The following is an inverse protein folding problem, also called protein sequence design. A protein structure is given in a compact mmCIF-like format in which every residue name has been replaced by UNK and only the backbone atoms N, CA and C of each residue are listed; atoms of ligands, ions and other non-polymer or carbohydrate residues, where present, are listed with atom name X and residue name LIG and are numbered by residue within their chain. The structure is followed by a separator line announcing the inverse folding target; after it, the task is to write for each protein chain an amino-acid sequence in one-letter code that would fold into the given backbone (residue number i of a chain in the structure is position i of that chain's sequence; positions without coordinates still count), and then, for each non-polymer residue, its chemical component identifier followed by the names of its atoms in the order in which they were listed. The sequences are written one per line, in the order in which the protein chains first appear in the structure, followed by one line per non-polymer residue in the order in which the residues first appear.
data_IF_234742357552
#
_entry.id   IF_234742357552
#
_cell.length_a   1.000
_cell.length_b   1.000
_cell.length_c   1.000
_cell.angle_alpha   90.00
_cell.angle_beta   90.00
_cell.angle_gamma   90.00
#
_symmetry.space_group_name_H-M   'P 1'
#
loop_
_entity.id
_entity.type
_entity.pdbx_description
1 polymer ?
#
# COMPACT_ATOMS: atom_id res chain seq x y z
N UNK A 1 2.23 -22.49 13.33
CA UNK A 1 1.40 -21.89 14.54
C UNK A 1 2.58 -20.80 13.90
N UNK A 2 1.65 -19.09 13.87
CA UNK A 2 2.42 -18.15 13.28
C UNK A 2 3.59 -17.55 14.55
N UNK A 3 4.94 -17.39 14.28
CA UNK A 3 5.65 -16.79 16.07
C UNK A 3 6.41 -15.71 15.36
N UNK A 4 6.59 -15.07 16.25
CA UNK A 4 7.34 -13.91 16.43
C UNK A 4 9.01 -13.83 16.94
N UNK A 5 9.77 -12.93 16.07
CA UNK A 5 10.98 -12.60 17.01
C UNK A 5 11.30 -11.37 16.62
N UNK A 6 11.81 -10.43 18.07
CA UNK A 6 11.97 -9.27 17.69
C UNK A 6 13.83 -8.99 17.20
N UNK A 7 14.23 -8.36 16.40
CA UNK A 7 15.48 -8.32 16.15
C UNK A 7 15.63 -6.46 16.78
N UNK A 8 16.99 -5.45 16.66
CA UNK A 8 16.90 -4.02 16.73
C UNK A 8 16.04 -3.23 16.09
N UNK A 9 16.00 -4.09 14.62
CA UNK A 9 15.85 -3.12 13.81
C UNK A 9 14.70 -3.17 13.15
N UNK A 10 14.04 -4.87 13.29
CA UNK A 10 13.25 -5.07 12.99
C UNK A 10 11.89 -6.40 13.35
N UNK A 11 10.81 -6.49 12.95
CA UNK A 11 10.27 -7.70 13.43
C UNK A 11 9.92 -8.78 12.62
N UNK A 12 10.49 -10.00 12.83
CA UNK A 12 10.95 -11.11 11.47
C UNK A 12 9.24 -11.85 12.36
N UNK A 13 8.28 -12.35 11.61
CA UNK A 13 7.39 -13.53 10.91
C UNK A 13 7.52 -14.47 10.95
N UNK A 14 7.35 -15.34 11.01
CA UNK A 14 7.18 -16.90 10.70
C UNK A 14 5.90 -17.54 11.10
N UNK A 15 5.41 -17.80 9.92
CA UNK A 15 3.83 -18.72 9.92
C UNK A 15 4.71 -20.52 9.12
N UNK A 16 3.44 -21.05 9.08
CA UNK A 16 3.86 -22.57 7.98
C UNK A 16 3.89 -21.92 6.80
N UNK A 17 3.34 -21.19 6.07
CA UNK A 17 3.17 -20.52 4.59
C UNK A 17 4.18 -20.13 4.28
N UNK A 18 4.39 -18.85 5.10
CA UNK A 18 5.42 -18.14 4.87
C UNK A 18 6.51 -17.39 5.76
N UNK A 19 7.47 -16.29 5.53
CA UNK A 19 7.95 -15.37 6.54
C UNK A 19 7.98 -14.15 5.71
N UNK A 20 8.28 -13.27 6.65
CA UNK A 20 7.53 -11.72 6.41
C UNK A 20 8.82 -10.89 7.32
N UNK A 21 9.66 -9.91 7.28
CA UNK A 21 10.18 -8.92 8.09
C UNK A 21 9.16 -7.64 8.36
N UNK A 22 8.78 -6.72 9.64
CA UNK A 22 8.61 -5.98 9.14
C UNK A 22 9.59 -4.77 9.63
N UNK A 23 9.79 -3.77 8.96
CA UNK A 23 10.68 -2.73 9.36
C UNK A 23 10.60 -1.46 10.58
N UNK A 24 10.89 -1.45 11.69
CA UNK A 24 11.09 -0.11 13.01
C UNK A 24 12.06 0.62 12.89
N UNK A 25 12.74 0.83 12.18
CA UNK A 25 13.80 1.61 11.71
C UNK A 25 14.48 1.67 10.23
N UNK A 26 14.66 3.00 10.10
CA UNK A 26 15.15 3.53 8.65
C UNK A 26 14.13 3.42 7.61
N UNK A 27 13.84 2.73 6.74
CA UNK A 27 12.84 2.53 5.42
C UNK A 27 11.59 1.89 6.35
N UNK A 28 10.88 2.27 6.36
CA UNK A 28 9.53 2.25 7.75
C UNK A 28 8.31 1.79 7.24
N UNK A 29 7.24 1.14 7.48
CA UNK A 29 6.07 1.11 6.85
C UNK A 29 5.95 0.01 6.59
N UNK A 30 5.07 -0.70 6.72
CA UNK A 30 4.76 -2.40 6.16
C UNK A 30 5.99 -3.48 5.93
N UNK A 31 5.95 -4.42 5.20
CA UNK A 31 6.56 -5.40 5.06
C UNK A 31 7.74 -5.06 4.28
N UNK A 32 9.36 -5.48 5.21
CA UNK A 32 10.47 -5.06 4.28
C UNK A 32 11.10 -5.97 3.13
N UNK A 33 11.34 -4.92 2.06
CA UNK A 33 11.77 -5.67 0.77
C UNK A 33 12.38 -6.78 0.78
N UNK A 34 12.10 -7.12 0.08
CA UNK A 34 12.50 -8.60 -0.49
C UNK A 34 12.42 -9.85 1.02
N UNK A 35 11.54 -9.82 1.48
CA UNK A 35 11.76 -10.55 2.80
C UNK A 35 10.37 -11.24 3.08
N UNK A 36 9.31 -10.73 2.22
CA UNK A 36 8.22 -11.62 2.20
C UNK A 36 8.26 -12.74 1.43
N UNK A 37 8.20 -14.12 1.91
CA UNK A 37 9.09 -15.16 1.38
C UNK A 37 7.63 -16.32 1.04
N UNK A 38 7.44 -16.99 0.37
CA UNK A 38 6.62 -18.18 0.59
C UNK A 38 7.36 -19.61 0.52
N UNK A 39 7.27 -20.18 1.54
CA UNK A 39 7.60 -21.33 1.42
C UNK A 39 7.59 -22.37 0.76
N UNK A 40 5.92 -22.69 0.18
CA UNK A 40 6.05 -23.99 -1.09
C UNK A 40 6.39 -23.29 -2.40
N UNK A 41 6.81 -22.29 -2.33
CA UNK A 41 7.53 -21.87 -3.97
C UNK A 41 9.18 -21.77 -3.45
N UNK A 42 9.13 -20.83 -2.92
CA UNK A 42 10.75 -20.24 -2.48
C UNK A 42 10.46 -19.02 -3.15
N UNK A 43 9.68 -18.34 -3.38
CA UNK A 43 9.43 -17.24 -3.87
C UNK A 43 9.29 -15.90 -2.75
N UNK A 44 10.25 -15.02 -3.22
CA UNK A 44 10.30 -13.50 -2.56
C UNK A 44 9.57 -12.46 -3.42
N UNK A 45 9.38 -11.52 -2.78
CA UNK A 45 8.57 -10.62 -3.41
C UNK A 45 9.83 -9.69 -3.92
N UNK A 46 9.95 -8.64 -5.25
CA UNK A 46 11.07 -8.41 -5.97
C UNK A 46 10.59 -6.50 -5.42
N UNK A 47 10.23 -6.24 -4.66
CA UNK A 47 9.57 -5.12 -3.75
C UNK A 47 10.99 -4.47 -3.42
N UNK A 48 10.84 -2.62 -3.38
CA UNK A 48 11.27 -1.85 -2.18
C UNK A 48 10.74 -2.16 -0.55
N UNK A 49 9.55 -2.84 -1.14
CA UNK A 49 8.88 -2.95 0.35
C UNK A 49 7.03 -3.36 -0.03
N UNK A 50 6.50 -4.00 0.90
CA UNK A 50 5.14 -3.73 0.34
C UNK A 50 4.19 -3.29 1.62
N UNK A 51 3.06 -2.70 1.12
CA UNK A 51 2.06 -1.73 1.86
C UNK A 51 2.67 -0.31 2.82
N UNK A 52 3.42 -0.24 1.92
CA UNK A 52 4.18 1.43 1.93
C UNK A 52 3.59 3.00 2.17
N UNK A 53 3.36 3.68 3.26
CA UNK A 53 2.43 4.43 3.63
C UNK A 53 3.87 5.77 3.43
N UNK A 54 3.19 6.88 2.72
CA UNK A 54 4.00 7.68 1.98
C UNK A 54 3.66 8.70 3.02
N UNK A 55 2.48 9.91 2.59
CA UNK A 55 2.18 11.25 3.17
C UNK A 55 0.39 11.60 2.63
N UNK A 56 0.17 12.77 3.05
CA UNK A 56 -1.15 13.83 2.90
C UNK A 56 -1.02 13.97 1.47
N UNK A 57 -2.34 13.81 0.80
CA UNK A 57 -2.40 15.04 -0.09
C UNK A 57 -3.93 15.10 -0.59
N UNK A 58 -3.94 16.03 -1.15
CA UNK A 58 -5.10 16.45 -1.41
C UNK A 58 -5.12 16.84 -3.40
N UNK A 59 -6.03 16.67 -3.82
CA UNK A 59 -6.08 16.97 -5.68
C UNK A 59 -5.70 18.35 -5.90
N UNK A 60 -5.00 19.09 -6.29
CA UNK A 60 -5.11 20.86 -6.36
C UNK A 60 -4.13 21.32 -7.37
N UNK A 61 -3.77 22.46 -7.88
CA UNK A 61 -2.36 23.15 -7.92
C UNK A 61 -2.18 24.31 -6.98
N UNK A 62 -0.29 24.29 -7.09
CA UNK A 62 -0.47 25.23 -6.13
C UNK A 62 -0.36 26.51 -6.04
N UNK A 63 -1.29 27.09 -5.35
CA UNK A 63 -1.51 28.75 -4.86
C UNK A 63 -0.21 29.67 -4.29
N UNK A 64 -0.13 30.84 -4.79
CA UNK A 64 0.46 31.82 -4.15
C UNK A 64 0.95 31.35 -3.03
N UNK A 65 0.49 30.91 -1.69
CA UNK A 65 0.79 31.09 -0.25
C UNK A 65 1.40 29.55 -0.40
N UNK A 66 1.55 28.55 -1.34
CA UNK A 66 1.87 27.25 -0.89
C UNK A 66 3.46 27.67 -0.78
N UNK A 67 4.46 27.26 0.47
CA UNK A 67 5.72 27.27 0.74
C UNK A 67 6.26 26.30 -0.12
N UNK A 68 7.87 26.68 -0.68
CA UNK A 68 8.52 25.80 -1.45
C UNK A 68 8.55 24.03 -1.01
N UNK A 69 8.63 24.23 0.39
CA UNK A 69 8.62 22.55 0.89
C UNK A 69 7.72 22.09 1.30
N UNK A 70 6.55 22.46 0.84
CA UNK A 70 4.54 22.12 0.37
C UNK A 70 4.78 21.91 -0.79
N UNK A 71 5.63 22.36 -1.94
CA UNK A 71 4.83 22.32 -3.04
C UNK A 71 5.36 20.73 -4.23
N UNK A 72 4.27 20.29 -4.31
CA UNK A 72 4.54 18.86 -4.85
C UNK A 72 4.44 19.31 -6.58
N UNK A 73 5.90 18.82 -7.00
CA UNK A 73 6.17 18.65 -8.06
C UNK A 73 5.51 17.99 -9.41
N UNK A 74 5.14 18.31 -10.22
CA UNK A 74 4.30 17.49 -11.19
C UNK A 74 4.47 18.01 -13.00
N UNK A 75 3.86 17.30 -13.80
CA UNK A 75 4.21 17.70 -15.22
C UNK A 75 5.79 16.84 -15.93
N UNK A 76 6.06 15.95 -15.37
CA UNK A 76 7.03 15.56 -15.25
C UNK A 76 7.16 13.67 -15.26
N UNK A 77 8.59 13.12 -15.78
CA UNK A 77 8.44 11.63 -15.87
C UNK A 77 8.13 10.61 -14.44
N UNK A 78 8.15 11.59 -12.95
CA UNK A 78 7.81 11.26 -11.86
C UNK A 78 6.69 11.00 -11.26
N UNK A 79 6.09 12.44 -11.33
CA UNK A 79 4.14 12.49 -10.88
C UNK A 79 3.45 12.40 -12.14
N UNK A 80 3.94 12.61 -13.62
CA UNK A 80 3.01 12.85 -14.64
C UNK A 80 2.19 13.93 -14.59
N UNK A 81 1.37 14.26 -15.31
CA UNK A 81 0.80 15.73 -15.00
C UNK A 81 -0.42 15.50 -14.64
N UNK A 82 -0.52 15.07 -13.34
CA UNK A 82 -1.24 14.67 -11.87
C UNK A 82 -1.21 15.51 -10.76
N UNK A 83 -1.61 16.72 -10.78
CA UNK A 83 -1.37 17.64 -10.04
C UNK A 83 -2.18 17.13 -8.40
N UNK A 84 -1.82 17.48 -7.49
CA UNK A 84 -1.43 17.48 -6.31
C UNK A 84 -0.95 18.53 -5.22
N UNK A 85 -1.39 18.65 -4.29
CA UNK A 85 -0.85 19.22 -2.85
C UNK A 85 -0.22 18.59 -1.51
N UNK A 86 0.44 18.95 -0.92
CA UNK A 86 0.93 17.86 0.32
C UNK A 86 -0.49 18.50 1.28
N UNK A 87 -1.02 17.81 2.08
CA UNK A 87 -1.66 18.23 3.27
C UNK A 87 -0.60 18.21 4.05
N UNK A 88 0.12 17.05 4.81
CA UNK A 88 0.64 16.83 5.28
C UNK A 88 1.64 16.07 5.15
N UNK A 89 2.86 16.54 5.85
CA UNK A 89 4.56 16.17 5.74
C UNK A 89 5.28 15.29 7.06
N UNK A 90 6.09 14.46 6.80
CA UNK A 90 6.48 14.32 5.91
C UNK A 90 6.32 12.99 4.97
N UNK A 91 7.37 11.99 4.28
CA UNK A 91 6.86 11.30 3.98
C UNK A 91 7.29 10.10 4.55
N UNK A 92 6.51 9.50 5.28
CA UNK A 92 6.97 8.56 6.70
C UNK A 92 7.79 7.42 6.18
N UNK A 93 7.82 6.52 4.83
CA UNK A 93 8.68 5.42 4.51
C UNK A 93 10.32 5.92 4.62
N UNK A 94 10.51 7.08 4.32
CA UNK A 94 11.49 7.52 4.14
C UNK A 94 12.20 8.87 5.21
N UNK A 95 11.50 9.21 5.64
CA UNK A 95 11.68 10.45 6.81
C UNK A 95 11.21 10.41 8.36
N UNK A 96 9.96 9.49 8.21
CA UNK A 96 9.87 9.08 10.07
C UNK A 96 10.50 8.26 10.62
N UNK A 97 11.97 7.42 10.18
CA UNK A 97 12.88 7.25 10.52
C UNK A 97 13.17 6.19 11.61
N UNK A 98 12.22 6.21 12.26
CA UNK A 98 11.38 5.24 13.51
C UNK A 98 9.92 5.04 13.49
N UNK A 99 9.38 3.86 13.69
CA UNK A 99 7.78 3.94 14.00
C UNK A 99 7.63 3.38 15.84
N UNK A 100 7.01 3.67 16.55
CA UNK A 100 6.57 3.08 17.31
C UNK A 100 5.53 2.40 16.83
N UNK A 101 5.55 1.12 18.22
CA UNK A 101 4.59 -0.17 17.14
C UNK A 101 4.10 -1.60 18.67
N UNK A 102 3.53 -2.33 18.54
CA UNK A 102 3.17 -2.99 19.54
C UNK A 102 2.69 -4.28 18.92
N UNK A 103 3.41 -5.66 19.24
CA UNK A 103 3.34 -6.89 18.44
C UNK A 103 1.87 -7.69 19.35
N UNK A 104 1.04 -8.23 18.92
CA UNK A 104 -0.10 -9.05 19.79
C UNK A 104 -0.17 -10.29 18.23
N UNK A 105 0.69 -11.17 19.55
CA UNK A 105 0.03 -12.62 19.42
C UNK A 105 -0.99 -13.66 19.80
N UNK A 106 -1.76 -13.79 18.98
CA UNK A 106 -2.93 -14.28 19.04
C UNK A 106 -2.55 -16.05 18.74
N UNK A 107 -3.57 -16.77 19.04
CA UNK A 107 -3.80 -18.37 18.60
C UNK A 107 -2.51 -19.24 17.46
N UNK A 108 -3.27 -18.29 16.31
CA UNK A 108 -3.20 -18.88 15.23
C UNK A 108 -2.71 -17.47 13.86
N UNK A 109 -1.95 -16.68 14.40
CA UNK A 109 -1.63 -15.59 14.01
C UNK A 109 -0.37 -14.50 14.89
N UNK A 110 -0.02 -14.07 14.14
CA UNK A 110 0.65 -12.92 14.56
C UNK A 110 0.43 -11.02 13.97
N UNK A 111 0.01 -10.12 14.86
CA UNK A 111 -0.03 -9.20 14.25
C UNK A 111 0.88 -8.04 15.06
N UNK A 112 1.17 -6.50 14.02
CA UNK A 112 2.21 -5.58 14.23
C UNK A 112 1.07 -4.68 14.22
N UNK A 113 1.34 -3.62 15.01
CA UNK A 113 0.68 -2.30 14.97
C UNK A 113 1.63 -1.19 15.07
N UNK A 114 1.23 -0.25 14.01
CA UNK A 114 2.27 0.60 13.83
C UNK A 114 1.57 2.03 14.15
N UNK A 115 2.05 3.52 14.07
CA UNK A 115 1.51 4.43 13.96
C UNK A 115 2.49 5.55 14.01
N UNK A 116 2.07 6.54 13.30
CA UNK A 116 2.70 7.64 13.49
C UNK A 116 1.98 8.90 13.04
N UNK A 117 2.40 10.37 14.10
CA UNK A 117 1.50 11.50 13.86
C UNK A 117 2.39 12.62 12.85
N UNK A 118 1.79 12.96 11.32
CA UNK A 118 2.66 13.98 11.02
C UNK A 118 2.80 15.15 11.98
N UNK A 119 3.56 15.84 11.36
CA UNK A 119 4.03 16.97 12.18
C UNK A 119 4.52 18.56 11.68
N UNK A 120 4.18 18.34 10.34
CA UNK A 120 4.08 19.95 9.19
C UNK A 120 2.78 19.62 8.23
N UNK A 121 2.33 20.56 7.80
CA UNK A 121 1.43 21.22 7.17
C UNK A 121 1.44 22.33 5.94
N UNK A 122 0.98 21.67 5.20
CA UNK A 122 0.68 23.09 4.31
C UNK A 122 -0.13 23.63 4.88
N UNK A 123 -0.08 25.29 4.54
CA UNK A 123 -1.38 26.20 4.82
C UNK A 123 -2.44 26.07 4.38
N UNK A 124 -3.72 25.90 4.75
CA UNK A 124 -4.13 25.98 6.13
C UNK A 124 -4.43 25.84 7.18
N UNK A 125 -4.00 24.11 6.95
CA UNK A 125 -3.49 22.61 7.86
C UNK A 125 -2.68 23.11 8.88
N UNK A 126 -2.68 21.66 9.88
CA UNK A 126 -2.02 22.00 11.17
C UNK A 126 -1.53 20.75 10.81
N UNK A 127 -0.19 20.42 11.61
CA UNK A 127 0.66 18.70 11.86
C UNK A 127 -0.19 18.71 12.61
N UNK A 128 -0.36 16.74 12.88
CA UNK A 128 -0.46 16.13 13.80
C UNK A 128 -1.61 15.21 13.37
N UNK A 129 -1.81 14.92 12.11
CA UNK A 129 -2.70 13.76 11.68
C UNK A 129 -1.99 12.45 12.57
N UNK A 130 -2.73 11.46 12.53
CA UNK A 130 -2.54 10.18 13.18
C UNK A 130 -2.74 9.50 11.91
N UNK A 131 -1.76 8.34 11.23
CA UNK A 131 -1.76 6.91 10.69
C UNK A 131 -1.65 6.20 12.01
N UNK A 132 -2.45 5.00 11.34
CA UNK A 132 -2.49 3.78 11.65
C UNK A 132 -1.93 2.57 10.96
N UNK A 133 -1.26 1.49 11.70
CA UNK A 133 -0.96 0.57 10.44
C UNK A 133 -1.25 -1.14 11.10
N UNK A 134 -1.95 -1.58 10.78
CA UNK A 134 -1.97 -3.25 11.18
C UNK A 134 -1.76 -3.87 10.48
N UNK A 135 -0.44 -4.63 10.91
CA UNK A 135 -0.30 -6.01 9.88
C UNK A 135 -0.61 -7.30 10.44
N UNK A 136 -1.49 -7.93 9.85
CA UNK A 136 -2.09 -9.21 10.55
C UNK A 136 -1.29 -10.41 9.26
N UNK A 137 -0.71 -11.18 9.93
CA UNK A 137 0.34 -12.56 9.85
C UNK A 137 -0.51 -13.57 10.15
N UNK A 138 -1.38 -14.48 9.54
CA UNK A 138 -2.82 -15.46 9.69
C UNK A 138 -1.43 -16.40 9.15
N UNK A 139 -1.64 -17.63 10.03
CA UNK A 139 -1.15 -19.60 9.90
C UNK A 139 -2.05 -19.97 8.84
N UNK A 140 -1.50 -20.39 7.67
CA UNK A 140 -2.57 -21.77 7.54
C UNK A 140 -2.79 -21.22 5.72
N UNK A 141 -2.48 -19.81 4.88
CA UNK A 141 -2.60 -19.23 4.40
C UNK A 141 -1.30 -18.47 3.43
N UNK A 142 -1.25 -18.25 2.47
CA UNK A 142 0.06 -17.52 1.84
C UNK A 142 -0.20 -15.95 1.93
N UNK A 143 -0.89 -15.30 2.51
CA UNK A 143 -0.95 -13.98 2.31
C UNK A 143 -1.25 -13.50 3.87
N UNK A 144 -0.90 -12.02 4.08
CA UNK A 144 -1.19 -11.24 5.31
C UNK A 144 -2.72 -10.27 5.21
N UNK A 145 -2.91 -9.47 5.93
CA UNK A 145 -3.85 -8.30 5.73
C UNK A 145 -2.78 -6.78 6.48
N UNK A 146 -3.36 -6.21 5.24
CA UNK A 146 -2.75 -4.37 6.12
C UNK A 146 -3.94 -3.60 6.65
N UNK A 147 -4.24 -2.98 7.33
CA UNK A 147 -4.75 -2.07 7.82
C UNK A 147 -5.03 -0.56 7.70
N UNK A 148 -4.54 0.40 6.80
CA UNK A 148 -4.02 1.97 7.44
C UNK A 148 -5.26 2.44 7.52
N UNK A 149 -5.53 3.53 8.63
CA UNK A 149 -6.27 4.11 9.07
C UNK A 149 -5.66 5.21 8.95
N UNK A 150 -6.32 6.38 8.52
CA UNK A 150 -5.45 8.12 8.72
C UNK A 150 -7.27 9.23 9.63
N UNK A 151 -6.94 9.23 10.81
CA UNK A 151 -7.62 10.20 11.70
C UNK A 151 -6.85 11.72 11.52
N UNK A 152 -7.75 12.52 10.92
CA UNK A 152 -7.32 13.73 10.42
C UNK A 152 -8.14 14.96 11.32
N UNK A 153 -6.89 15.62 11.86
CA UNK A 153 -6.87 17.00 13.02
C UNK A 153 -6.97 18.20 11.79
N UNK A 154 -7.60 18.26 10.69
CA UNK A 154 -8.34 18.88 9.91
C UNK A 154 -9.63 18.97 8.80
N UNK A 155 -9.91 19.73 8.59
CA UNK A 155 -10.92 19.41 7.32
C UNK A 155 -10.50 19.66 5.95
N UNK A 156 -10.76 18.70 5.58
CA UNK A 156 -10.39 18.64 3.69
C UNK A 156 -11.09 17.41 2.95
N UNK A 157 -11.56 18.51 2.39
CA UNK A 157 -12.57 18.18 0.92
C UNK A 157 -12.27 17.18 0.05
N UNK A 158 -11.19 16.80 0.07
CA UNK A 158 -10.53 15.36 -1.06
C UNK A 158 -9.32 14.69 0.20
N UNK A 159 -9.34 14.32 1.23
CA UNK A 159 -8.06 13.87 1.54
C UNK A 159 -7.65 12.42 1.77
N UNK A 160 -6.54 12.39 0.94
CA UNK A 160 -6.04 11.08 -0.12
C UNK A 160 -4.46 10.89 1.32
N UNK A 161 -4.56 9.46 1.37
CA UNK A 161 -3.07 8.72 1.35
C UNK A 161 -2.61 7.93 0.50
N UNK A 162 -1.29 8.47 0.34
CA UNK A 162 -0.46 7.95 -0.63
C UNK A 162 0.21 6.87 -0.43
N UNK A 163 0.64 5.75 -0.93
CA UNK A 163 0.82 4.54 -0.80
C UNK A 163 1.80 3.49 -1.85
N UNK A 164 2.37 2.88 -1.64
CA UNK A 164 3.04 1.58 -2.52
C UNK A 164 2.08 0.46 -2.29
N UNK A 165 1.28 0.17 -3.49
CA UNK A 165 0.53 -1.15 -3.33
C UNK A 165 0.71 -2.34 -4.67
N UNK A 166 0.57 -3.12 -4.50
CA UNK A 166 1.35 -3.83 -3.37
C UNK A 166 2.80 -3.62 -2.83
N UNK A 167 3.44 -2.52 -3.80
CA UNK A 167 5.08 -2.60 -3.43
C UNK A 167 5.16 -2.14 -5.02
N UNK A 168 6.46 -1.47 -5.14
CA UNK A 168 7.39 -1.26 -6.60
C UNK A 168 8.35 -2.29 -6.79
N UNK A 169 8.03 -2.98 -7.97
CA UNK A 169 8.84 -4.18 -8.81
C UNK A 169 10.07 -3.68 -8.90
N UNK A 170 11.06 -4.21 -8.68
CA UNK A 170 12.62 -4.17 -9.04
C UNK A 170 12.78 -4.87 -10.22
N UNK A 171 13.32 -4.62 -11.49
CA UNK A 171 13.72 -5.75 -12.58
C UNK A 171 15.10 -4.83 -13.18
N UNK A 172 14.95 -5.34 -14.22
CA UNK A 172 16.38 -5.07 -15.27
C UNK A 172 15.54 -4.93 -16.90
N UNK A 173 14.91 -4.13 -16.99
CA UNK A 173 13.98 -4.69 -18.53
C UNK A 173 13.16 -5.58 -18.40
N UNK A 174 12.66 -6.07 -17.67
CA UNK A 174 11.18 -7.07 -17.79
C UNK A 174 12.16 -8.23 -16.87
N UNK A 175 12.59 -8.65 -16.75
CA UNK A 175 13.32 -10.26 -16.90
C UNK A 175 13.09 -11.04 -15.55
N UNK A 176 12.80 -10.05 -14.45
CA UNK A 176 12.39 -10.90 -12.97
C UNK A 176 10.77 -10.67 -13.14
N UNK A 177 9.94 -10.84 -14.09
CA UNK A 177 8.61 -10.94 -13.93
C UNK A 177 7.84 -11.19 -15.24
N UNK A 178 6.54 -11.67 -15.64
CA UNK A 178 6.17 -12.24 -16.70
C UNK A 178 5.61 -11.03 -17.48
N UNK A 179 4.31 -10.52 -16.62
CA UNK A 179 3.45 -10.10 -16.36
C UNK A 179 3.18 -8.94 -15.37
N UNK A 180 2.02 -8.11 -15.13
CA UNK A 180 1.46 -7.52 -14.72
C UNK A 180 -0.10 -7.52 -14.91
N UNK A 181 -0.85 -8.01 -13.82
CA UNK A 181 -2.13 -8.18 -13.65
C UNK A 181 -2.95 -6.58 -12.78
N UNK A 182 -3.75 -5.87 -13.66
CA UNK A 182 -4.76 -4.94 -12.81
C UNK A 182 -6.00 -5.71 -13.32
N UNK A 183 -6.90 -5.75 -12.14
CA UNK A 183 -8.04 -6.25 -12.25
C UNK A 183 -9.27 -4.94 -12.92
N UNK A 184 -8.62 -3.64 -12.97
CA UNK A 184 -9.39 -2.62 -13.76
C UNK A 184 -9.18 -2.19 -15.02
N UNK A 185 -8.03 -2.98 -15.53
CA UNK A 185 -7.88 -3.03 -16.84
C UNK A 185 -7.31 -4.72 -17.25
N UNK A 186 -6.44 -5.21 -18.00
CA UNK A 186 -6.00 -6.50 -18.40
C UNK A 186 -4.53 -6.99 -17.31
N UNK A 187 -4.18 -8.82 -17.70
CA UNK A 187 -3.03 -8.49 -18.10
C UNK A 187 -1.72 -7.67 -19.38
N UNK A 188 -0.85 -6.92 -18.54
CA UNK A 188 0.49 -6.31 -19.39
C UNK A 188 1.37 -7.21 -19.19
N UNK A 189 2.20 -7.55 -20.51
CA UNK A 189 3.63 -8.18 -20.60
C UNK A 189 4.84 -7.30 -19.92
N UNK A 190 5.56 -7.72 -19.48
CA UNK A 190 6.69 -6.88 -18.66
C UNK A 190 7.54 -6.39 -19.90
N UNK A 191 7.15 -6.57 -21.68
CA UNK A 191 7.82 -6.00 -22.49
C UNK A 191 6.98 -4.55 -22.09
N UNK A 192 6.16 -4.26 -21.89
CA UNK A 192 5.67 -2.98 -21.50
C UNK A 192 6.30 -1.92 -21.08
N UNK A 193 7.26 -2.63 -20.03
CA UNK A 193 8.27 -2.00 -18.62
C UNK A 193 9.61 -1.60 -19.27
N UNK A 194 9.99 -2.00 -20.96
CA UNK A 194 11.32 -1.36 -20.67
C UNK A 194 11.87 -0.51 -21.22
N UNK A 195 11.02 0.60 -21.37
CA UNK A 195 11.28 2.02 -21.73
C UNK A 195 10.49 2.78 -20.62
N UNK A 196 11.24 3.82 -20.02
CA UNK A 196 10.34 4.47 -18.81
C UNK A 196 8.85 5.23 -19.76
N UNK A 197 8.21 6.07 -19.02
CA UNK A 197 6.42 6.41 -18.91
C UNK A 197 6.29 7.00 -18.42
N UNK A 198 5.60 8.21 -18.35
CA UNK A 198 5.01 8.79 -16.86
C UNK A 198 3.81 8.23 -16.36
N UNK A 199 3.28 7.88 -15.11
CA UNK A 199 2.09 8.05 -14.64
C UNK A 199 0.83 7.94 -15.52
N UNK A 200 0.06 8.78 -15.96
CA UNK A 200 -0.53 9.12 -17.06
C UNK A 200 -0.77 8.68 -18.19
N UNK A 201 0.63 8.05 -18.84
CA UNK A 201 0.65 7.85 -20.10
C UNK A 201 -0.32 6.24 -20.56
N UNK A 202 -0.04 5.21 -19.90
CA UNK A 202 -0.58 4.05 -20.13
C UNK A 202 -2.02 3.70 -19.29
N UNK A 203 -1.60 3.38 -17.37
CA UNK A 203 -1.96 2.67 -16.99
C UNK A 203 -2.54 3.04 -15.75
N UNK A 204 -3.10 4.40 -16.04
CA UNK A 204 -3.41 5.85 -14.62
C UNK A 204 -4.86 4.79 -14.86
N UNK A 205 -5.58 4.64 -13.69
CA UNK A 205 -6.75 4.52 -12.93
C UNK A 205 -6.78 5.58 -11.83
N UNK A 206 -8.37 6.57 -12.68
CA UNK A 206 -8.84 8.23 -11.58
C UNK A 206 -10.52 6.91 -10.83
N UNK A 207 -10.87 7.65 -10.08
CA UNK A 207 -11.86 7.42 -9.59
C UNK A 207 -13.00 7.95 -10.03
N UNK A 208 -14.01 7.12 -10.79
CA UNK A 208 -15.46 7.54 -11.24
C UNK A 208 -16.45 7.37 -10.71
N UNK A 209 -18.20 8.21 -9.92
CA UNK A 209 -18.76 7.80 -9.07
C UNK A 209 -19.27 6.44 -9.93
N UNK A 210 -19.23 6.58 -11.36
CA UNK A 210 -20.51 5.25 -11.81
C UNK A 210 -19.34 4.39 -12.84
N UNK A 211 -18.18 4.24 -12.14
CA UNK A 211 -16.76 3.19 -13.07
C UNK A 211 -15.87 2.60 -11.66
N UNK A 212 -16.31 2.17 -10.43
CA UNK A 212 -15.43 1.63 -9.77
C UNK A 212 -15.72 0.48 -10.22
N UNK A 213 -14.26 -0.36 -10.22
CA UNK A 213 -14.52 -1.35 -10.53
C UNK A 213 -14.92 -2.36 -9.87
N UNK A 214 -15.11 -3.61 -9.95
CA UNK A 214 -15.97 -4.89 -9.31
C UNK A 214 -14.89 -5.31 -8.08
N UNK A 215 -13.65 -5.39 -8.86
CA UNK A 215 -12.49 -6.08 -7.80
C UNK A 215 -11.74 -5.01 -7.79
N UNK A 216 -10.52 -4.53 -7.07
CA UNK A 216 -9.19 -4.05 -7.28
C UNK A 216 -7.92 -4.95 -6.67
N UNK A 217 -7.37 -5.40 -7.77
CA UNK A 217 -6.01 -6.47 -7.86
C UNK A 217 -5.15 -5.99 -8.74
N UNK A 218 -4.07 -6.18 -7.68
CA UNK A 218 -2.71 -5.62 -8.78
C UNK A 218 -1.80 -6.80 -8.21
N UNK A 219 -1.07 -7.34 -9.27
CA UNK A 219 -0.77 -8.41 -8.62
C UNK A 219 0.46 -8.47 -10.17
N UNK A 220 1.62 -8.91 -10.10
CA UNK A 220 2.72 -9.45 -10.95
C UNK A 220 3.05 -10.85 -10.64
N UNK A 221 3.52 -11.66 -11.94
CA UNK A 221 3.85 -12.84 -12.02
C UNK A 221 5.40 -12.89 -12.19
N UNK A 222 5.71 -13.73 -10.76
CA UNK A 222 6.86 -13.98 -10.96
C UNK A 222 7.15 -15.20 -12.29
N UNK A 223 8.74 -15.10 -12.50
CA UNK A 223 9.59 -16.34 -13.66
C UNK A 223 9.05 -17.58 -13.25
N UNK A 224 8.62 -18.28 -12.08
CA UNK A 224 8.35 -19.41 -11.44
C UNK A 224 6.87 -19.91 -11.83
N UNK A 225 6.02 -18.53 -12.21
CA UNK A 225 4.75 -18.69 -12.39
C UNK A 225 3.58 -18.31 -11.12
N UNK A 226 4.42 -17.87 -10.16
CA UNK A 226 3.85 -17.64 -9.07
C UNK A 226 3.16 -16.17 -8.57
N UNK A 227 2.24 -15.95 -8.55
CA UNK A 227 1.57 -13.99 -8.50
C UNK A 227 1.91 -13.57 -7.28
N UNK A 228 2.69 -12.76 -6.85
CA UNK A 228 2.19 -11.68 -5.87
C UNK A 228 1.39 -10.47 -6.09
N UNK A 229 0.53 -10.89 -4.93
CA UNK A 229 -0.86 -9.71 -5.04
C UNK A 229 -1.17 -8.70 -4.20
N UNK A 230 -1.35 -7.33 -3.89
CA UNK A 230 -2.32 -6.70 -3.50
C UNK A 230 -3.77 -6.12 -3.92
N UNK A 231 -4.55 -6.72 -3.23
CA UNK A 231 -5.64 -6.64 -2.89
C UNK A 231 -6.57 -5.14 -2.18
N UNK A 232 -7.82 -3.93 -2.61
CA UNK A 232 -8.05 -3.08 -2.08
C UNK A 232 -9.70 -3.86 -1.99
N UNK A 233 -9.61 -4.42 -0.62
CA UNK A 233 -10.67 -5.27 -0.43
C UNK A 233 -12.21 -4.10 -0.37
N UNK A 234 -12.02 -2.94 -0.37
CA UNK A 234 -12.77 -2.07 -1.11
C UNK A 234 -12.71 -1.17 -2.05
N UNK A 235 -12.79 -1.64 -3.45
CA UNK A 235 -12.47 -0.69 -4.20
C UNK A 235 -13.28 0.61 -4.27
N UNK A 236 -14.16 1.05 -4.02
CA UNK A 236 -14.66 2.54 -3.54
C UNK A 236 -13.65 3.24 -3.19
N UNK A 237 -12.67 2.72 -2.01
CA UNK A 237 -11.93 3.83 -1.51
C UNK A 237 -10.62 4.61 -2.81
N UNK A 238 -10.50 3.54 -2.73
CA UNK A 238 -9.30 3.85 -4.08
C UNK A 238 -9.98 4.63 -4.99
N UNK A 239 -8.77 6.07 -4.41
CA UNK A 239 -9.16 7.26 -5.30
C UNK A 239 -8.59 7.36 -6.91
N UNK A 240 -6.96 7.16 -6.40
CA UNK A 240 -6.01 7.01 -7.91
C UNK A 240 -5.13 5.90 -7.55
N UNK A 241 -4.60 5.39 -8.73
CA UNK A 241 -3.75 4.24 -8.82
C UNK A 241 -3.04 4.59 -10.32
N UNK A 242 -1.49 3.91 -10.19
CA UNK A 242 -1.03 3.53 -11.52
C UNK A 242 0.37 2.99 -11.33
N UNK A 243 0.44 2.36 -12.79
CA UNK A 243 1.73 1.52 -12.80
C UNK A 243 2.68 1.87 -13.94
N UNK A 244 3.67 2.54 -13.60
CA UNK A 244 4.24 3.09 -14.60
C UNK A 244 6.07 2.78 -14.58
N UNK A 245 6.77 2.82 -16.05
CA UNK A 245 8.34 2.63 -15.36
C UNK A 245 8.89 3.54 -15.16
N UNK A 246 9.96 3.59 -14.33
CA UNK A 246 10.75 4.70 -14.07
C UNK A 246 11.90 3.95 -13.67
N UNK A 247 12.93 3.40 -14.34
CA UNK A 247 14.07 2.51 -13.85
C UNK A 247 13.80 1.12 -13.24
N UNK A 248 12.68 1.11 -12.21
CA UNK A 248 11.39 0.08 -11.89
C UNK A 248 9.93 0.07 -12.21
N UNK A 249 9.32 -0.89 -11.84
CA UNK A 249 7.88 -1.01 -12.06
C UNK A 249 7.49 0.44 -10.61
N UNK A 250 7.05 1.48 -11.06
CA UNK A 250 6.30 2.32 -9.81
C UNK A 250 5.11 1.51 -10.06
N UNK A 251 4.42 1.45 -8.35
CA UNK A 251 2.95 0.66 -8.06
C UNK A 251 2.46 1.71 -7.32
N UNK A 252 1.92 2.80 -7.31
CA UNK A 252 1.87 3.55 -6.82
C UNK A 252 -0.14 3.67 -6.18
N UNK A 253 -0.52 3.83 -5.32
CA UNK A 253 -2.11 3.66 -4.78
C UNK A 253 -2.50 5.24 -3.91
N UNK A 254 -3.54 5.07 -4.23
CA UNK A 254 -3.87 6.20 -3.58
C UNK A 254 -5.57 6.03 -2.92
N UNK A 255 -6.08 6.11 -1.52
CA UNK A 255 -7.30 5.56 -0.33
C UNK A 255 -7.52 6.84 -0.34
N UNK A 256 -9.02 6.71 -0.10
CA UNK A 256 -9.41 8.01 0.20
C UNK A 256 -10.48 8.87 -0.71
N UNK A 257 -9.77 10.62 -1.05
CA UNK A 257 -10.10 11.57 -1.85
C UNK A 257 -11.66 11.78 -1.57
N UNK A 258 -12.15 11.65 -0.59
CA UNK A 258 -13.47 12.18 0.38
C UNK A 258 -13.45 13.09 0.82
N UNK A 259 -14.31 13.57 1.09
CA UNK A 259 -14.32 15.26 2.57
C UNK A 259 -14.07 14.61 3.62
N UNK A 260 -12.80 14.62 4.49
CA UNK A 260 -12.84 14.28 5.66
C UNK A 260 -12.72 15.32 6.84
N UNK A 261 -13.93 15.58 8.09
CA UNK A 261 -13.71 16.53 9.12
C UNK A 261 -12.52 16.29 9.90
N UNK A 262 -12.62 17.64 10.45
CA UNK A 262 -11.51 17.37 12.01
C UNK A 262 -12.10 16.19 12.80
N UNK A 263 -11.08 15.53 13.46
CA UNK A 263 -11.34 14.35 14.14
C UNK A 263 -11.97 13.31 13.18
N UNK A 264 -12.32 13.10 12.15
CA UNK A 264 -12.85 12.01 11.29
C UNK A 264 -11.77 11.30 10.86
N UNK A 265 -12.02 9.66 10.77
CA UNK A 265 -11.30 8.63 9.86
C UNK A 265 -11.10 8.64 8.44
N UNK A 266 -10.79 7.69 7.93
CA UNK A 266 -10.74 7.04 6.72
C UNK A 266 -9.85 5.92 6.66
N UNK A 267 -9.94 4.90 5.86
CA UNK A 267 -9.11 3.63 5.57
C UNK A 267 -9.41 2.77 5.15
N UNK A 268 -8.38 1.60 5.02
CA UNK A 268 -8.46 0.86 3.52
C UNK A 268 -8.10 -0.33 4.14
N UNK A 269 -8.33 -1.58 4.24
CA UNK A 269 -7.76 -2.96 3.91
C UNK A 269 -7.47 -3.69 3.31
N UNK A 270 -6.38 -4.07 2.71
CA UNK A 270 -5.73 -4.76 1.81
C UNK A 270 -5.42 -6.28 2.38
N UNK A 271 -5.55 -7.12 1.11
CA UNK A 271 -4.70 -8.30 1.08
C UNK A 271 -3.28 -8.62 0.05
N UNK A 272 -2.51 -8.59 1.07
CA UNK A 272 -1.36 -9.03 0.36
C UNK A 272 -0.91 -10.39 -0.10
N UNK A 273 -0.40 -11.29 -0.78
CA UNK A 273 0.18 -12.66 -0.66
C UNK A 273 0.73 -12.79 -2.09
N UNK A 274 0.60 -14.62 -1.82
CA UNK A 274 1.50 -15.12 -3.18
C UNK A 274 -0.18 -16.05 -3.75
N UNK A 275 0.14 -16.20 -4.77
CA UNK A 275 -1.11 -17.06 -5.68
C UNK A 275 -0.76 -17.92 -6.86
N UNK A 276 -1.18 -18.92 -6.89
CA UNK A 276 -1.19 -19.73 -8.58
C UNK A 276 -1.63 -19.51 -9.26
N UNK A 277 -3.25 -18.39 -9.40
CA UNK A 277 -3.73 -18.20 -10.65
C UNK A 277 -4.66 -17.24 -10.47
N UNK A 278 -4.81 -16.25 -11.42
CA UNK A 278 -5.82 -14.96 -11.43
C UNK A 278 -6.95 -15.64 -10.74
N UNK A 279 -7.56 -16.39 -11.15
CA UNK A 279 -8.80 -17.13 -10.76
C UNK A 279 -9.03 -17.22 -8.85
N UNK A 280 -7.82 -18.20 -8.59
CA UNK A 280 -7.33 -18.19 -6.83
C UNK A 280 -7.68 -16.54 -6.08
N UNK A 281 -6.93 -15.73 -7.19
CA UNK A 281 -6.84 -14.05 -6.60
C UNK A 281 -8.26 -13.87 -6.56
N UNK A 282 -9.06 -14.16 -8.12
CA UNK A 282 -10.27 -13.34 -7.86
C UNK A 282 -11.04 -13.81 -7.03
N UNK A 283 -11.25 -15.03 -6.31
CA UNK A 283 -12.02 -15.86 -5.15
C UNK A 283 -11.54 -15.78 -4.13
N UNK A 284 -10.48 -15.43 -3.64
CA UNK A 284 -10.27 -14.60 -2.64
C UNK A 284 -10.66 -13.62 -2.29
N UNK A 285 -10.32 -12.79 -3.36
CA UNK A 285 -10.99 -11.04 -3.60
C UNK A 285 -12.51 -11.40 -3.11
N UNK A 286 -12.87 -12.20 -3.61
CA UNK A 286 -14.38 -12.48 -3.67
C UNK A 286 -15.33 -12.48 -2.17
N UNK A 287 -14.39 -13.29 -1.44
CA UNK A 287 -14.51 -14.21 -0.25
C UNK A 287 -14.83 -12.58 0.98
N UNK A 288 -13.60 -11.64 0.68
CA UNK A 288 -13.42 -10.62 1.70
C UNK A 288 -14.12 -9.14 1.07
N UNK A 289 -14.29 -9.22 0.04
CA UNK A 289 -15.24 -7.62 -0.40
C UNK A 289 -15.62 -6.93 -0.13
N UNK A 290 -15.74 -5.92 0.25
CA UNK A 290 -16.80 -4.59 0.43
C UNK A 290 -16.16 -4.30 2.04
N UNK A 291 -14.85 -4.73 2.61
CA UNK A 291 -13.90 -4.85 3.97
C UNK A 291 -13.86 -3.76 3.77
N UNK A 292 -13.88 -2.76 4.94
CA UNK A 292 -13.41 -1.20 5.19
C UNK A 292 -12.81 -1.36 6.33
N UNK A 293 -12.92 -2.09 7.57
CA UNK A 293 -12.10 -1.91 8.66
C UNK A 293 -11.53 -3.43 9.48
N UNK A 294 -10.81 -3.19 9.74
CA UNK A 294 -10.46 -4.38 10.41
C UNK A 294 -9.97 -4.32 11.58
N UNK A 295 -10.70 -5.22 13.25
CA UNK A 295 -10.04 -5.31 14.60
C UNK A 295 -9.37 -6.29 14.74
N UNK A 296 -8.65 -5.91 15.47
CA UNK A 296 -7.55 -6.95 15.90
C UNK A 296 -7.02 -7.23 17.62
N UNK A 297 -7.54 -8.24 17.50
CA UNK A 297 -7.41 -8.41 19.33
C UNK A 297 -6.78 -9.90 19.96
N UNK A 298 -6.41 -10.22 21.19
CA UNK A 298 -5.50 -11.37 21.53
C UNK A 298 -6.61 -12.62 21.04
N UNK A 299 -8.09 -12.44 21.17
CA UNK A 299 -8.53 -13.45 20.79
C UNK A 299 -9.00 -14.27 19.38
N UNK A 300 -8.30 -13.05 18.40
CA UNK A 300 -8.92 -13.35 16.93
C UNK A 300 -8.47 -11.53 16.61
N UNK A 301 -8.80 -11.33 15.19
CA UNK A 301 -9.08 -10.84 14.04
C UNK A 301 -10.17 -10.75 13.35
N UNK A 302 -11.05 -9.64 13.18
CA UNK A 302 -12.11 -9.62 12.43
C UNK A 302 -12.22 -8.69 11.22
N UNK A 303 -12.67 -8.38 10.17
CA UNK A 303 -13.01 -7.82 9.03
C UNK A 303 -14.55 -7.57 8.93
N UNK A 304 -14.90 -5.95 8.83
CA UNK A 304 -15.99 -5.28 8.79
C UNK A 304 -16.57 -4.36 7.36
N UNK A 305 -17.70 -4.77 7.02
CA UNK A 305 -17.84 -4.20 5.21
C UNK A 305 -18.71 -2.52 5.67
#
# INVERSE_FOLDING_TARGET
MATVGQEEKFIRIETDCYQASVQTEGYVSGVSAGSFIDKRTGASDLSFGLCIADFLLEPGIEDSDTSADFCYHWGDAVHGNIPKRYVELPQICTQAGKLPYEILEGKDFVAVHQWYNWNSARFPYEGGSLWEQWLVFPDGVRWFLAYDKVTSINTVDKLILRMDMPGHIKHQKGDEFDRIYLSYYDCISSKAFVKDFSPDVHYLYQRQKNKIPKRYIRSYQLSSGTWLAGMALDPSIVYEAWCHQRGYVCMIQEIGGILIREGESFGAVHLVGFFESIEEMEDVFDTYRGTKTMRVEAAGWSLET
#
